data_IF_301248903706
#
_entry.id   IF_301248903706
#
_cell.length_a   1.000
_cell.length_b   1.000
_cell.length_c   1.000
_cell.angle_alpha   90.00
_cell.angle_beta   90.00
_cell.angle_gamma   90.00
#
_symmetry.space_group_name_H-M   'P 1'
#
loop_
_entity.id
_entity.type
_entity.pdbx_description
1 polymer ?
#
# COMPACT_ATOMS: atom_id res chain seq x y z
N UNK A 1 -8.80 14.75 -18.93
CA UNK A 1 -7.54 13.86 -18.78
C UNK A 1 -7.79 12.75 -19.63
N UNK A 2 -6.99 12.19 -20.51
CA UNK A 2 -7.47 10.63 -21.50
C UNK A 2 -7.42 9.50 -20.42
N UNK A 3 -8.33 8.76 -21.22
CA UNK A 3 -8.30 7.46 -20.64
C UNK A 3 -7.14 6.56 -20.90
N UNK A 4 -6.06 6.87 -21.63
CA UNK A 4 -4.83 6.39 -21.83
C UNK A 4 -4.44 6.40 -20.37
N UNK A 5 -4.12 7.62 -20.18
CA UNK A 5 -3.30 8.06 -18.97
C UNK A 5 -3.77 7.20 -17.51
N UNK A 6 -5.06 7.29 -17.76
CA UNK A 6 -5.90 6.69 -16.46
C UNK A 6 -5.85 5.29 -16.31
N UNK A 7 -5.47 4.57 -17.81
CA UNK A 7 -5.38 3.37 -17.50
C UNK A 7 -3.83 2.97 -17.42
N UNK A 8 -3.05 3.80 -16.96
CA UNK A 8 -1.13 3.35 -17.29
C UNK A 8 -1.14 3.72 -15.35
N UNK A 9 -1.91 5.18 -14.99
CA UNK A 9 -2.11 5.06 -13.55
C UNK A 9 -2.90 4.17 -12.50
N UNK A 10 -4.01 3.43 -13.58
CA UNK A 10 -4.71 2.42 -12.89
C UNK A 10 -3.37 0.64 -12.91
N UNK A 11 -2.87 0.85 -13.52
CA UNK A 11 -1.31 -0.30 -13.89
C UNK A 11 -0.77 0.07 -12.94
N UNK A 12 -0.07 0.87 -12.33
CA UNK A 12 0.79 1.16 -11.13
C UNK A 12 0.08 1.07 -9.81
N UNK A 13 -1.13 1.37 -9.61
CA UNK A 13 -1.98 1.18 -8.65
C UNK A 13 -2.21 -0.32 -8.34
N UNK A 14 -2.67 -0.81 -9.51
CA UNK A 14 -2.91 -2.83 -9.92
C UNK A 14 -1.44 -3.40 -8.95
N UNK A 15 -0.39 -2.68 -9.10
CA UNK A 15 1.04 -3.49 -9.57
C UNK A 15 1.10 -3.06 -7.33
N UNK A 16 1.07 -1.94 -6.83
CA UNK A 16 1.63 -1.34 -6.06
C UNK A 16 0.37 -2.13 -4.55
N UNK A 17 -1.24 -2.46 -5.36
CA UNK A 17 -1.88 -3.00 -4.37
C UNK A 17 -1.37 -4.75 -4.19
N UNK A 18 -0.93 -5.12 -5.03
CA UNK A 18 -0.15 -6.78 -5.06
C UNK A 18 0.82 -6.07 -3.87
N UNK A 19 2.00 -5.76 -4.12
CA UNK A 19 2.75 -5.59 -3.15
C UNK A 19 2.41 -5.54 -1.53
N UNK A 20 1.54 -4.71 -1.44
CA UNK A 20 0.72 -4.53 -0.56
C UNK A 20 -0.20 -5.85 0.32
N UNK A 21 -0.39 -6.33 -0.68
CA UNK A 21 -0.84 -7.81 -0.32
C UNK A 21 0.16 -9.27 0.43
N UNK A 22 1.19 -8.94 -0.68
CA UNK A 22 2.42 -9.47 0.10
C UNK A 22 3.27 -8.86 0.98
N UNK A 23 2.91 -8.11 1.38
CA UNK A 23 3.70 -7.04 2.51
C UNK A 23 2.90 -7.75 4.04
N UNK A 24 1.17 -6.99 3.70
CA UNK A 24 0.60 -7.95 4.53
C UNK A 24 0.72 -9.65 5.14
N UNK A 25 0.91 -10.71 3.78
CA UNK A 25 1.04 -11.68 4.48
C UNK A 25 2.30 -12.33 4.77
N UNK A 26 3.27 -11.31 3.96
CA UNK A 26 4.87 -11.99 4.93
C UNK A 26 5.02 -11.03 6.48
N UNK A 27 4.13 -10.22 6.60
CA UNK A 27 4.13 -9.68 8.03
C UNK A 27 3.39 -10.42 9.01
N UNK A 28 2.26 -11.02 8.71
CA UNK A 28 1.61 -12.66 9.33
C UNK A 28 2.69 -13.62 9.53
N UNK A 29 3.33 -13.76 8.49
CA UNK A 29 4.09 -15.17 8.39
C UNK A 29 5.71 -14.99 9.28
N UNK A 30 5.92 -13.72 8.95
CA UNK A 30 6.69 -12.79 10.20
C UNK A 30 6.46 -13.14 11.67
N UNK A 31 4.85 -12.79 12.01
CA UNK A 31 4.82 -12.84 13.51
C UNK A 31 4.63 -14.86 13.96
N UNK A 32 4.26 -15.38 13.03
CA UNK A 32 4.59 -16.89 12.97
C UNK A 32 5.76 -17.17 13.48
N UNK A 33 6.48 -16.92 12.29
CA UNK A 33 8.05 -17.65 12.74
C UNK A 33 8.80 -16.93 14.37
N UNK A 34 8.41 -15.24 14.55
CA UNK A 34 8.53 -15.20 15.91
C UNK A 34 7.89 -16.03 17.10
N UNK A 35 6.79 -16.60 16.89
CA UNK A 35 5.80 -16.91 17.92
C UNK A 35 6.74 -18.64 17.82
N UNK A 36 7.36 -19.11 16.82
CA UNK A 36 7.85 -20.86 17.11
C UNK A 36 9.14 -20.06 16.95
N UNK A 37 10.08 -18.78 17.81
CA UNK A 37 11.22 -18.44 17.95
C UNK A 37 12.11 -18.67 16.79
N UNK A 38 11.94 -18.82 15.41
CA UNK A 38 12.86 -19.20 13.90
C UNK A 38 13.34 -18.31 13.63
N UNK A 39 14.28 -17.59 14.44
CA UNK A 39 15.25 -16.96 14.10
C UNK A 39 15.95 -16.39 12.13
N UNK A 40 16.17 -17.61 12.01
CA UNK A 40 16.51 -17.65 10.59
C UNK A 40 15.58 -17.36 9.43
N UNK A 41 14.11 -18.09 9.53
CA UNK A 41 13.37 -17.83 8.99
C UNK A 41 12.68 -16.45 8.73
N UNK A 42 12.66 -15.77 10.15
CA UNK A 42 12.27 -14.46 10.34
C UNK A 42 13.21 -12.99 9.43
N UNK A 43 14.42 -13.32 9.17
CA UNK A 43 15.49 -12.80 8.02
C UNK A 43 15.26 -12.49 7.25
N UNK A 44 15.18 -14.10 6.32
CA UNK A 44 14.60 -14.29 5.23
C UNK A 44 13.34 -13.45 4.82
N UNK A 45 12.39 -13.27 6.06
CA UNK A 45 10.87 -12.88 5.84
C UNK A 45 10.66 -11.72 5.61
N UNK A 46 12.06 -10.62 5.89
CA UNK A 46 12.12 -9.23 6.49
C UNK A 46 12.68 -8.72 5.18
N UNK A 47 13.43 -9.96 4.82
CA UNK A 47 14.21 -9.21 3.07
C UNK A 47 13.02 -9.68 2.59
N UNK A 48 12.05 -10.43 2.02
CA UNK A 48 11.07 -10.73 1.47
C UNK A 48 10.12 -9.51 1.67
N UNK A 49 9.95 -8.95 2.84
CA UNK A 49 9.07 -7.79 2.77
C UNK A 49 9.75 -6.41 2.04
N UNK A 50 11.08 -6.44 2.73
CA UNK A 50 11.72 -4.83 2.54
C UNK A 50 11.76 -5.11 1.17
N UNK A 51 11.72 -6.07 -0.17
CA UNK A 51 11.42 -6.41 -1.81
C UNK A 51 10.25 -5.49 -1.83
N UNK A 52 9.29 -6.02 -1.23
CA UNK A 52 7.76 -5.81 -1.85
C UNK A 52 7.63 -4.36 -1.71
N UNK A 53 8.15 -3.89 -0.33
CA UNK A 53 7.75 -2.43 -0.01
C UNK A 53 8.59 -1.43 -1.31
N UNK A 54 9.55 -1.88 -1.43
CA UNK A 54 11.04 -1.19 -2.69
C UNK A 54 9.90 -1.12 -3.93
N UNK A 55 8.69 -2.15 -4.00
CA UNK A 55 8.57 -2.39 -5.16
C UNK A 55 7.23 -1.34 -5.58
N UNK A 56 6.71 -1.47 -3.96
CA UNK A 56 5.32 -0.74 -3.86
C UNK A 56 5.94 0.99 -3.88
N UNK A 57 6.97 1.62 -3.74
CA UNK A 57 7.62 2.78 -3.78
C UNK A 57 7.96 3.05 -4.96
N UNK A 58 8.25 1.98 -6.04
CA UNK A 58 8.76 2.47 -7.41
C UNK A 58 7.44 2.55 -8.02
N UNK A 59 5.83 1.75 -7.73
CA UNK A 59 4.76 2.08 -8.20
C UNK A 59 4.12 3.82 -7.91
N UNK A 60 4.49 4.00 -6.52
CA UNK A 60 4.25 5.11 -6.25
C UNK A 60 5.15 6.46 -7.06
N UNK A 61 6.25 5.88 -7.73
CA UNK A 61 7.15 7.14 -7.55
C UNK A 61 6.34 7.30 -9.49
N UNK A 62 6.26 5.87 -10.41
CA UNK A 62 5.71 5.89 -11.66
C UNK A 62 4.36 6.59 -11.86
N UNK A 63 3.58 6.22 -10.54
CA UNK A 63 2.21 7.00 -10.40
C UNK A 63 2.65 9.03 -10.49
N UNK A 64 3.07 9.41 -9.59
CA UNK A 64 3.68 10.97 -9.50
C UNK A 64 4.82 10.79 -11.15
N UNK A 65 5.23 10.44 -11.50
CA UNK A 65 5.58 10.61 -12.96
C UNK A 65 4.68 10.80 -13.87
N UNK A 66 3.94 9.84 -14.03
CA UNK A 66 2.52 9.90 -14.59
C UNK A 66 1.91 11.47 -14.84
N UNK A 67 1.41 11.61 -13.46
CA UNK A 67 0.84 12.45 -13.00
C UNK A 67 1.83 14.31 -13.26
N UNK A 68 2.55 13.88 -13.48
CA UNK A 68 3.76 15.34 -13.83
C UNK A 68 3.45 15.76 -15.08
N UNK A 69 2.63 15.11 -16.22
CA UNK A 69 2.91 15.05 -17.56
C UNK A 69 1.50 15.69 -18.31
N UNK A 70 0.75 15.74 -16.94
CA UNK A 70 -0.91 16.02 -17.05
C UNK A 70 -1.32 17.66 -16.82
N UNK A 71 -1.85 18.16 -16.66
CA UNK A 71 -2.23 19.22 -16.38
C UNK A 71 -2.49 19.34 -14.48
N UNK A 72 -2.31 20.48 -13.94
CA UNK A 72 -2.34 20.33 -12.11
C UNK A 72 -3.57 20.44 -12.00
N UNK A 73 -4.59 20.74 -12.55
CA UNK A 73 -5.92 19.85 -12.34
C UNK A 73 -6.41 18.85 -12.53
N UNK A 74 -5.95 18.43 -13.55
CA UNK A 74 -6.66 16.92 -13.91
C UNK A 74 -5.35 16.18 -12.95
N UNK A 75 -3.64 16.11 -12.73
CA UNK A 75 -3.39 15.57 -11.33
C UNK A 75 -3.89 15.46 -10.20
N UNK A 76 -4.51 16.82 -9.37
CA UNK A 76 -5.20 17.28 -8.38
C UNK A 76 -6.19 16.25 -8.51
N UNK A 77 -7.10 16.02 -9.40
CA UNK A 77 -8.57 15.32 -9.61
C UNK A 77 -7.84 13.65 -9.26
N UNK A 78 -6.62 13.09 -10.16
CA UNK A 78 -6.57 11.67 -10.35
C UNK A 78 -6.06 11.38 -8.89
N UNK A 79 -5.52 12.54 -8.42
CA UNK A 79 -4.68 11.96 -6.69
C UNK A 79 -6.08 11.68 -5.89
N UNK A 80 -6.67 12.60 -5.82
CA UNK A 80 -8.18 12.59 -5.22
C UNK A 80 -9.03 10.93 -5.47
N UNK A 81 -8.30 10.46 -6.62
CA UNK A 81 -9.27 9.02 -7.24
C UNK A 81 -8.18 7.94 -6.72
N UNK A 82 -7.19 8.49 -6.59
CA UNK A 82 -5.94 7.53 -6.39
C UNK A 82 -5.95 7.46 -4.70
N UNK A 83 -6.45 8.09 -4.01
CA UNK A 83 -6.65 7.94 -2.69
C UNK A 83 -8.18 7.64 -2.27
N UNK A 84 -9.07 7.30 -2.86
CA UNK A 84 -10.37 6.49 -2.52
C UNK A 84 -11.19 7.65 -2.52
N UNK A 85 -11.05 9.10 -2.61
CA UNK A 85 -12.28 9.95 -2.36
C UNK A 85 -13.29 9.41 -3.28
N UNK A 86 -14.56 9.70 -2.16
CA UNK A 86 -16.26 9.03 -3.34
C UNK A 86 -16.86 10.49 -4.20
N UNK A 87 -15.91 11.71 -3.18
CA UNK A 87 -16.82 12.98 -4.26
C UNK A 87 -16.93 12.93 -5.64
N UNK A 88 -17.85 13.25 -5.74
CA UNK A 88 -18.25 13.68 -7.50
C UNK A 88 -17.57 13.20 -8.47
N UNK A 89 -17.70 11.75 -8.28
CA UNK A 89 -17.11 10.45 -9.22
C UNK A 89 -17.42 10.73 -11.18
N UNK A 90 -16.52 11.08 -11.82
CA UNK A 90 -17.47 10.88 -13.07
C UNK A 90 -18.16 9.58 -13.79
N UNK A 91 -19.31 9.69 -14.17
CA UNK A 91 -19.56 8.61 -14.98
C UNK A 91 -18.45 7.66 -16.11
N UNK A 92 -17.21 7.38 -15.55
CA UNK A 92 -16.29 7.00 -16.26
C UNK A 92 -15.57 5.77 -15.85
N UNK A 93 -15.64 4.29 -16.34
CA UNK A 93 -15.46 3.01 -15.60
C UNK A 93 -13.66 2.63 -14.90
N UNK A 94 -12.92 3.41 -15.82
CA UNK A 94 -11.31 3.65 -15.42
C UNK A 94 -12.03 4.23 -14.46
N UNK A 95 -12.11 5.76 -14.10
CA UNK A 95 -11.98 6.51 -13.01
C UNK A 95 -12.66 5.73 -11.52
N UNK A 96 -13.81 5.04 -11.81
CA UNK A 96 -14.79 4.24 -10.82
C UNK A 96 -13.36 3.05 -10.29
N UNK A 97 -12.90 2.26 -10.99
CA UNK A 97 -11.53 1.37 -10.78
C UNK A 97 -10.50 2.55 -9.82
N UNK A 98 -10.21 3.12 -10.58
CA UNK A 98 -9.10 3.76 -9.33
C UNK A 98 -8.98 4.05 -7.70
N UNK A 99 -10.84 4.95 -8.19
CA UNK A 99 -11.38 4.67 -6.46
C UNK A 99 -11.36 3.70 -5.94
N UNK A 100 -12.14 2.88 -6.45
CA UNK A 100 -12.14 1.15 -5.77
C UNK A 100 -10.96 1.01 -5.39
N UNK A 101 -10.04 0.72 -6.07
CA UNK A 101 -8.13 0.88 -5.72
C UNK A 101 -7.73 1.47 -4.67
N UNK A 102 -7.65 2.61 -4.61
CA UNK A 102 -7.48 3.41 -3.73
C UNK A 102 -7.98 3.35 -2.08
N UNK A 103 -9.23 3.37 -1.99
CA UNK A 103 -9.75 2.95 -0.79
C UNK A 103 -9.60 1.43 -0.51
N UNK A 104 -9.21 0.30 -1.86
CA UNK A 104 -8.65 -1.20 -0.89
C UNK A 104 -7.35 -1.16 -0.39
N UNK A 105 -6.27 -0.17 -1.34
CA UNK A 105 -5.30 -0.13 -0.62
C UNK A 105 -4.98 0.29 0.75
N UNK A 106 -5.73 1.74 0.85
CA UNK A 106 -5.84 2.32 2.11
C UNK A 106 -6.70 1.06 3.57
N UNK A 107 -7.22 0.54 2.95
CA UNK A 107 -7.78 -0.40 3.99
C UNK A 107 -6.58 -1.74 4.39
N UNK A 108 -6.13 -2.09 3.01
CA UNK A 108 -4.87 -3.13 3.14
C UNK A 108 -3.82 -2.62 4.09
N UNK A 109 -3.52 -1.00 4.03
CA UNK A 109 -2.52 -0.73 4.65
C UNK A 109 -2.64 -0.70 6.45
N UNK A 110 -3.81 -0.15 6.84
CA UNK A 110 -4.36 -0.04 7.93
C UNK A 110 -4.22 -1.41 8.40
N UNK A 111 -4.71 -2.47 7.99
CA UNK A 111 -4.87 -3.75 8.41
C UNK A 111 -3.51 -4.61 8.31
N UNK A 112 -2.46 -3.98 7.76
CA UNK A 112 -1.39 -4.49 7.41
C UNK A 112 -0.35 -3.35 8.97
N UNK A 113 -0.33 -2.25 8.97
CA UNK A 113 -0.20 -1.52 10.62
C UNK A 113 -0.66 -2.55 11.81
N UNK A 114 -2.21 -2.68 11.65
CA UNK A 114 -2.53 -2.99 12.83
C UNK A 114 -1.85 -4.51 13.61
N UNK A 115 -1.27 -5.26 12.27
CA UNK A 115 -0.84 -6.65 12.27
C UNK A 115 0.27 -6.45 12.83
N UNK A 116 0.71 -5.47 12.41
CA UNK A 116 2.72 -5.11 12.50
C UNK A 116 2.32 -4.69 14.08
N UNK A 117 1.22 -4.09 14.76
CA UNK A 117 1.23 -3.17 15.86
C UNK A 117 1.13 -4.73 16.66
N UNK A 118 0.12 -5.41 16.73
CA UNK A 118 -0.18 -6.51 17.12
C UNK A 118 1.28 -7.48 17.72
N UNK A 119 1.71 -7.53 16.79
CA UNK A 119 2.98 -8.64 16.82
C UNK A 119 4.39 -7.69 17.69
N UNK A 120 4.38 -6.46 17.31
CA UNK A 120 5.55 -5.06 18.18
C UNK A 120 5.07 -5.39 19.49
N UNK A 121 3.77 -5.25 19.96
CA UNK A 121 3.45 -5.30 21.44
C UNK A 121 3.25 -6.64 21.88
N UNK A 122 3.07 -7.47 21.27
CA UNK A 122 3.34 -9.25 21.76
C UNK A 122 4.73 -9.36 22.23
N UNK A 123 5.48 -8.93 21.38
CA UNK A 123 7.06 -9.28 21.72
C UNK A 123 8.17 -7.97 22.36
N UNK A 124 7.66 -6.80 22.23
CA UNK A 124 8.31 -6.00 22.80
C UNK A 124 7.88 -5.45 23.93
N UNK A 125 6.47 -5.83 24.12
CA UNK A 125 5.67 -5.03 25.22
C UNK A 125 6.10 -3.59 25.44
N UNK A 126 6.20 -3.40 26.42
CA UNK A 126 6.54 -1.49 26.92
C UNK A 126 7.70 -0.76 25.72
N UNK A 127 8.31 -1.97 25.24
CA UNK A 127 9.27 -1.59 24.69
C UNK A 127 9.01 -1.28 22.79
N UNK A 128 7.74 -1.67 22.89
CA UNK A 128 7.24 -1.31 21.46
C UNK A 128 7.41 -0.03 21.00
N UNK A 129 8.09 -0.29 19.87
CA UNK A 129 7.42 1.15 18.65
C UNK A 129 6.06 1.80 18.69
N UNK A 130 5.14 1.11 18.95
CA UNK A 130 3.88 1.79 18.90
C UNK A 130 2.83 1.89 20.41
N UNK A 131 4.06 1.78 21.28
CA UNK A 131 3.49 2.30 22.73
C UNK A 131 4.00 4.10 22.97
N UNK A 132 4.75 4.59 22.23
CA UNK A 132 4.84 5.47 22.20
C UNK A 132 4.30 6.37 21.33
N UNK A 133 3.91 6.23 20.25
CA UNK A 133 2.69 6.64 19.17
C UNK A 133 1.26 6.82 19.48
N UNK A 134 0.54 8.07 19.29
CA UNK A 134 -0.47 8.66 20.06
C UNK A 134 -1.56 7.59 19.34
#
# INVERSE_FOLDING_TARGET
MEDEMLMEILKEMQKKYQCFNEIERITKDIGDALSRNDRALVQILLGMRQEEIDQAEMSERNIHLLLSFITTDEATQAMNWIKGNKENIPENPIIKKLVEKGTSIQMLVQRTIELDRHISMRLAGKDSFYQTLP
#
